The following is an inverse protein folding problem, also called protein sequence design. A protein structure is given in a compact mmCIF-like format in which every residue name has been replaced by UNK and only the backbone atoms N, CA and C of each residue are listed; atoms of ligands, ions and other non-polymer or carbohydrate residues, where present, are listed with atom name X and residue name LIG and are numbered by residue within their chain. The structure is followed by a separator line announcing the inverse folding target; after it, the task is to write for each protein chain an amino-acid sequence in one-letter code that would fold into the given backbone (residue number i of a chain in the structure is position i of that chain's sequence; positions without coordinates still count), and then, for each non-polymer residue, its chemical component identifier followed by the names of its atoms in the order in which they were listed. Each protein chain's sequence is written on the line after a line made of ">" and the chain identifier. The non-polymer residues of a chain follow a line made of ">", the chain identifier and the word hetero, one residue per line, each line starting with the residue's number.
data_IF_756855138449
#
_entry.id   IF_756855138449
#
_cell.length_a   1.000
_cell.length_b   1.000
_cell.length_c   1.000
_cell.angle_alpha   90.00
_cell.angle_beta   90.00
_cell.angle_gamma   90.00
#
_symmetry.space_group_name_H-M   'P 1'
#
loop_
_entity.id
_entity.type
_entity.pdbx_description
1 polymer ?
#
# COMPACT_ATOMS: atom_id res chain seq x y z
N UNK A 1 -21.28 14.32 15.01
CA UNK A 1 -21.52 12.73 15.37
C UNK A 1 -22.40 12.31 14.78
N UNK A 2 -23.21 11.23 13.85
CA UNK A 2 -23.47 10.61 13.28
C UNK A 2 -23.77 9.04 13.67
N UNK A 3 -24.80 9.09 14.36
CA UNK A 3 -25.61 7.53 14.70
C UNK A 3 -25.41 6.27 13.92
N UNK A 4 -24.27 5.53 14.08
CA UNK A 4 -24.43 3.90 13.40
C UNK A 4 -25.50 3.30 13.59
N UNK A 5 -26.91 3.01 12.51
CA UNK A 5 -27.17 1.81 12.56
C UNK A 5 -26.20 0.71 12.69
N UNK A 6 -26.00 0.34 13.32
CA UNK A 6 -25.29 -1.25 13.43
C UNK A 6 -25.68 -2.32 13.75
N UNK A 7 -26.85 -2.70 12.82
CA UNK A 7 -27.79 -4.45 13.21
C UNK A 7 -26.44 -5.52 12.78
N UNK A 8 -26.26 -5.70 13.92
CA UNK A 8 -24.98 -6.96 13.91
C UNK A 8 -26.15 -8.07 14.12
N UNK A 9 -26.51 -8.45 13.13
CA UNK A 9 -26.82 -10.50 13.31
C UNK A 9 -25.60 -11.44 13.20
N UNK A 10 -25.78 -11.92 14.33
CA UNK A 10 -24.89 -12.92 14.70
C UNK A 10 -25.61 -14.25 14.15
N UNK A 11 -25.20 -14.92 13.24
CA UNK A 11 -24.78 -16.10 12.79
C UNK A 11 -23.75 -16.71 12.78
N UNK A 12 -23.86 -18.00 13.45
CA UNK A 12 -22.26 -18.78 13.88
C UNK A 12 -21.36 -18.92 12.79
N UNK A 13 -21.77 -18.54 11.34
CA UNK A 13 -20.47 -18.51 10.09
C UNK A 13 -20.62 -17.35 9.55
N UNK A 14 -21.26 -16.23 9.43
CA UNK A 14 -21.17 -15.10 8.67
C UNK A 14 -21.68 -13.85 9.71
N UNK A 15 -20.28 -12.97 9.89
CA UNK A 15 -20.51 -11.94 10.16
C UNK A 15 -21.09 -10.96 8.63
N UNK A 16 -22.09 -10.73 8.68
CA UNK A 16 -22.65 -9.66 7.53
C UNK A 16 -22.84 -7.93 7.85
N UNK A 17 -22.39 -6.90 7.30
CA UNK A 17 -22.52 -5.61 7.87
C UNK A 17 -23.86 -5.35 6.71
N UNK A 18 -24.74 -4.55 7.25
CA UNK A 18 -25.68 -4.51 6.54
C UNK A 18 -25.96 -2.53 6.96
N UNK A 19 -25.24 -1.79 5.87
CA UNK A 19 -25.44 -0.36 6.19
C UNK A 19 -26.04 0.40 4.96
N UNK A 20 -26.52 1.65 5.51
CA UNK A 20 -27.46 2.25 4.62
C UNK A 20 -26.76 3.17 3.72
N UNK A 21 -26.69 2.95 2.49
CA UNK A 21 -25.87 4.18 1.04
C UNK A 21 -27.02 5.31 1.11
N UNK A 22 -26.13 6.45 1.50
CA UNK A 22 -26.65 7.73 1.10
C UNK A 22 -26.31 8.59 -0.27
N UNK A 23 -25.09 8.03 -0.96
CA UNK A 23 -25.03 8.40 -2.65
C UNK A 23 -26.28 8.19 -3.52
N UNK A 24 -26.32 6.25 -2.95
CA UNK A 24 -27.06 5.47 -4.00
C UNK A 24 -28.53 5.58 -3.74
N UNK A 25 -29.23 5.29 -2.15
CA UNK A 25 -30.04 5.68 -1.58
C UNK A 25 -30.54 4.01 -1.29
N UNK A 26 -29.74 2.93 -1.05
CA UNK A 26 -29.38 1.34 -1.61
C UNK A 26 -29.01 0.96 0.09
N UNK A 27 -29.82 0.22 0.93
CA UNK A 27 -29.21 -0.82 1.41
C UNK A 27 -28.27 -1.87 0.92
N UNK A 28 -27.11 -1.57 2.05
CA UNK A 28 -25.79 -2.86 1.05
C UNK A 28 -25.35 -3.51 2.03
N UNK A 29 -25.57 -5.01 1.97
CA UNK A 29 -25.67 -6.27 2.57
C UNK A 29 -24.75 -6.80 1.82
N UNK A 30 -23.51 -6.74 2.64
CA UNK A 30 -21.71 -7.44 2.20
C UNK A 30 -21.53 -8.54 3.44
N UNK A 31 -20.56 -9.99 2.97
CA UNK A 31 -20.47 -10.49 3.82
C UNK A 31 -19.14 -10.59 3.84
N UNK A 32 -18.20 -10.02 5.07
CA UNK A 32 -17.11 -9.56 5.65
C UNK A 32 -15.82 -10.42 4.27
N UNK A 33 -16.14 -11.66 3.78
CA UNK A 33 -15.29 -12.48 3.58
C UNK A 33 -15.34 -11.70 1.95
N UNK A 34 -16.06 -11.43 1.11
CA UNK A 34 -16.25 -10.51 -0.14
C UNK A 34 -15.84 -9.36 -0.15
N UNK A 35 -15.48 -8.44 0.97
CA UNK A 35 -15.04 -7.53 1.46
C UNK A 35 -13.67 -7.58 1.61
N UNK A 36 -12.97 -8.57 2.01
CA UNK A 36 -11.93 -8.74 2.52
C UNK A 36 -11.18 -9.82 0.70
N UNK A 37 -12.31 -10.53 0.06
CA UNK A 37 -11.78 -10.91 -1.43
C UNK A 37 -11.51 -9.43 -2.08
N UNK A 38 -12.25 -8.47 -1.96
CA UNK A 38 -12.01 -7.14 -2.62
C UNK A 38 -10.78 -6.37 -2.49
N UNK A 39 -10.59 -6.48 -0.95
CA UNK A 39 -9.40 -5.90 -0.29
C UNK A 39 -8.01 -6.46 -0.92
N UNK A 40 -8.14 -7.24 -0.67
CA UNK A 40 -7.08 -8.31 -1.23
C UNK A 40 -7.22 -8.75 -3.08
N UNK A 41 -7.74 -8.01 -3.33
CA UNK A 41 -7.87 -7.67 -5.11
C UNK A 41 -6.82 -7.07 -5.74
N UNK A 42 -5.80 -7.54 -6.57
CA UNK A 42 -4.57 -6.63 -7.29
C UNK A 42 -5.70 -5.56 -7.92
N UNK A 43 -6.73 -5.40 -7.67
CA UNK A 43 -7.14 -3.78 -8.86
C UNK A 43 -7.34 -2.99 -7.25
N UNK A 44 -7.47 -3.51 -6.12
CA UNK A 44 -7.76 -2.49 -5.03
C UNK A 44 -7.02 -1.33 -4.85
N UNK A 45 -8.18 -0.49 -4.76
CA UNK A 45 -7.33 0.91 -4.56
C UNK A 45 -6.65 1.04 -3.14
N UNK A 46 -5.49 1.31 -2.86
CA UNK A 46 -4.47 1.62 -1.88
C UNK A 46 -4.06 3.09 -1.88
N UNK A 47 -4.42 3.80 -0.61
CA UNK A 47 -4.12 5.30 -0.69
C UNK A 47 -2.42 4.95 1.11
N UNK A 48 -1.76 5.52 0.62
CA UNK A 48 -0.38 5.52 1.21
C UNK A 48 0.41 7.28 1.65
N UNK A 49 1.02 7.16 2.53
CA UNK A 49 1.38 8.33 3.13
C UNK A 49 3.22 8.01 3.28
N UNK A 50 3.96 8.64 2.35
CA UNK A 50 5.41 8.40 2.32
C UNK A 50 5.85 9.84 3.08
N UNK A 51 5.97 9.52 4.20
CA UNK A 51 6.68 11.24 4.70
C UNK A 51 6.07 12.64 4.45
N UNK A 52 4.53 12.40 4.26
CA UNK A 52 3.87 13.29 4.10
C UNK A 52 3.01 13.56 3.24
N UNK A 53 4.00 12.45 2.14
CA UNK A 53 3.43 13.07 0.58
C UNK A 53 2.57 11.12 0.58
N UNK A 54 1.06 12.32 0.06
CA UNK A 54 -0.08 10.96 -0.28
C UNK A 54 -0.29 10.44 -1.91
N UNK A 55 0.01 9.15 -1.55
CA UNK A 55 0.06 8.42 -2.79
C UNK A 55 -1.30 7.50 -2.81
N UNK A 56 -1.90 7.15 -4.42
CA UNK A 56 -2.77 6.15 -4.34
C UNK A 56 -2.41 5.20 -5.57
N UNK A 57 -2.75 4.32 -5.60
CA UNK A 57 -2.61 3.00 -6.70
C UNK A 57 -3.11 1.93 -6.29
N UNK A 58 -3.09 0.81 -7.04
CA UNK A 58 -3.86 -0.52 -7.26
C UNK A 58 -2.52 -1.44 -6.18
N UNK A 59 -3.60 -2.41 -5.38
CA UNK A 59 -2.51 -2.93 -4.82
C UNK A 59 -1.57 -3.84 -5.61
N UNK A 60 -2.26 -4.16 -6.82
CA UNK A 60 -1.02 -5.29 -7.79
C UNK A 60 -0.01 -3.98 -8.08
N UNK A 61 -0.21 -2.66 -8.14
CA UNK A 61 1.55 -1.83 -8.58
C UNK A 61 1.86 -1.99 -7.47
N UNK A 62 1.40 -2.08 -6.06
CA UNK A 62 2.58 -2.00 -4.89
C UNK A 62 3.45 -3.73 -4.87
N UNK A 63 2.63 -4.51 -5.38
CA UNK A 63 2.53 -5.96 -4.92
C UNK A 63 3.71 -6.50 -6.33
N UNK A 64 3.63 -5.35 -7.26
CA UNK A 64 4.75 -5.89 -9.07
C UNK A 64 5.78 -6.71 -8.32
N UNK A 65 6.57 -6.64 -7.58
CA UNK A 65 7.49 -7.37 -7.11
C UNK A 65 6.87 -8.00 -5.64
N UNK A 66 6.86 -8.87 -5.45
CA UNK A 66 5.82 -9.66 -4.39
C UNK A 66 6.79 -9.82 -3.08
N UNK A 67 8.27 -10.13 -3.88
CA UNK A 67 9.60 -10.81 -2.76
C UNK A 67 10.36 -9.07 -2.33
N UNK A 68 9.96 -8.39 -2.77
CA UNK A 68 10.14 -6.95 -2.50
C UNK A 68 10.07 -6.29 -0.85
N UNK A 69 10.49 -5.94 -0.24
CA UNK A 69 9.96 -5.08 1.29
C UNK A 69 8.61 -4.28 1.21
N UNK A 70 8.49 -3.44 0.07
CA UNK A 70 7.24 -3.04 -0.31
C UNK A 70 5.90 -3.87 -0.45
N UNK A 71 6.72 -4.81 -1.45
CA UNK A 71 5.81 -5.85 -1.93
C UNK A 71 4.78 -6.92 -0.77
N UNK A 72 5.79 -7.08 0.03
CA UNK A 72 5.52 -7.93 1.28
C UNK A 72 4.51 -7.04 1.94
N UNK A 73 4.89 -5.57 2.35
CA UNK A 73 3.47 -5.03 3.07
C UNK A 73 1.83 -5.11 2.57
N UNK A 74 1.99 -5.05 1.31
CA UNK A 74 0.53 -5.21 0.56
C UNK A 74 0.33 -6.70 0.13
N UNK A 75 0.97 -7.81 0.23
CA UNK A 75 0.67 -9.34 0.23
C UNK A 75 -0.54 -9.56 1.02
N UNK A 76 -1.41 -10.68 0.36
CA UNK A 76 -2.31 -11.42 1.49
C UNK A 76 -1.37 -11.70 3.00
N UNK A 77 -2.39 -11.52 4.23
CA UNK A 77 -1.52 -11.43 5.17
C UNK A 77 -0.17 -10.69 5.88
N UNK A 78 -0.16 -9.44 4.66
CA UNK A 78 0.77 -8.72 5.07
C UNK A 78 0.43 -7.88 5.89
N UNK A 79 1.70 -6.88 6.47
CA UNK A 79 1.35 -5.66 7.54
C UNK A 79 0.75 -4.87 7.33
N UNK A 80 0.83 -4.37 6.24
CA UNK A 80 -0.46 -3.37 5.62
C UNK A 80 -1.74 -3.54 5.89
N UNK A 81 -2.38 -4.75 6.00
CA UNK A 81 -3.87 -5.18 6.66
C UNK A 81 -3.50 -5.34 8.34
N UNK A 82 -2.57 -5.46 8.71
CA UNK A 82 -2.30 -5.67 10.20
C UNK A 82 -1.82 -4.37 10.99
N UNK A 83 -2.62 -3.78 12.07
CA UNK A 83 -1.99 -2.83 12.74
C UNK A 83 -0.46 -3.16 13.66
N UNK A 84 0.05 -3.99 12.85
CA UNK A 84 1.45 -4.26 13.61
C UNK A 84 2.21 -4.95 12.25
N UNK A 85 3.54 -4.23 12.03
CA UNK A 85 4.36 -4.66 11.25
C UNK A 85 5.77 -4.81 11.52
N UNK A 86 5.52 -7.03 11.15
CA UNK A 86 6.70 -7.74 11.67
C UNK A 86 8.02 -7.10 10.77
N UNK A 87 9.30 -6.42 10.89
CA UNK A 87 10.18 -6.38 10.15
C UNK A 87 11.08 -7.31 9.93
N UNK A 88 11.02 -8.49 11.21
CA UNK A 88 11.90 -9.67 11.63
C UNK A 88 11.10 -10.43 12.50
N UNK A 89 11.07 -11.39 12.67
CA UNK A 89 11.23 -12.06 13.87
C UNK A 89 10.74 -11.83 15.03
N UNK A 90 11.98 -11.14 15.42
CA UNK A 90 12.04 -10.71 17.33
C UNK A 90 11.21 -9.09 17.01
N UNK A 91 10.84 -8.19 15.98
CA UNK A 91 10.41 -6.69 16.26
C UNK A 91 9.43 -6.35 15.39
N UNK A 92 8.45 -6.03 15.89
CA UNK A 92 7.13 -5.59 15.93
C UNK A 92 7.61 -3.99 15.27
N UNK A 93 7.70 -3.53 14.52
CA UNK A 93 7.51 -2.05 14.14
C UNK A 93 6.02 -1.87 14.43
N UNK A 94 5.46 -0.95 14.70
CA UNK A 94 4.16 -0.50 15.13
C UNK A 94 3.83 -0.62 13.54
N UNK A 95 3.08 -0.90 12.54
CA UNK A 95 2.66 -0.03 11.66
C UNK A 95 1.93 1.69 11.91
N UNK A 96 2.90 2.48 11.09
CA UNK A 96 2.37 3.92 11.68
C UNK A 96 1.35 4.30 10.86
N UNK A 97 -0.05 4.40 11.18
CA UNK A 97 -1.11 4.68 10.47
C UNK A 97 -1.46 5.91 10.76
N UNK A 98 -1.64 7.23 9.90
CA UNK A 98 -1.92 8.66 10.08
C UNK A 98 -2.91 8.30 10.21
N UNK A 99 -3.80 9.94 10.27
CA UNK A 99 -5.06 10.26 11.21
C UNK A 99 -6.23 9.99 10.09
N UNK A 100 -5.83 9.55 9.05
CA UNK A 100 -6.99 9.18 7.73
C UNK A 100 -6.81 7.78 7.76
N UNK A 101 -6.02 6.90 8.85
CA UNK A 101 -5.95 5.50 8.39
C UNK A 101 -5.07 5.19 7.23
N UNK A 102 -4.66 5.89 6.89
CA UNK A 102 -3.17 5.69 5.80
C UNK A 102 -2.43 4.83 6.12
N UNK A 103 -1.79 4.09 5.60
CA UNK A 103 -0.25 3.50 5.68
C UNK A 103 0.94 4.54 5.72
N UNK A 104 1.68 4.79 6.70
CA UNK A 104 2.67 5.60 7.01
C UNK A 104 3.71 4.87 6.38
N UNK A 105 4.79 5.55 5.57
CA UNK A 105 5.92 4.82 5.52
C UNK A 105 6.87 5.96 6.01
N UNK A 106 8.06 6.15 6.91
CA UNK A 106 8.84 6.95 7.25
C UNK A 106 9.55 7.11 6.17
N UNK A 107 9.91 8.02 5.15
CA UNK A 107 10.66 7.84 3.65
C UNK A 107 10.27 9.25 2.94
N UNK A 108 11.44 9.19 1.91
CA UNK A 108 11.17 10.25 1.18
C UNK A 108 10.36 10.00 0.45
N UNK A 109 9.08 10.71 0.38
CA UNK A 109 7.77 10.79 -0.23
C UNK A 109 8.00 11.81 -1.54
N UNK A 110 9.05 12.59 -1.86
CA UNK A 110 9.23 12.93 -3.10
C UNK A 110 9.72 12.23 -4.45
N UNK A 111 10.44 11.22 -3.57
CA UNK A 111 11.40 10.20 -4.71
C UNK A 111 10.70 9.04 -4.62
N UNK A 112 9.95 9.10 -3.97
CA UNK A 112 8.73 7.76 -3.88
C UNK A 112 8.10 7.84 -5.06
N UNK A 113 7.38 9.10 -6.00
CA UNK A 113 7.37 9.44 -7.22
C UNK A 113 7.78 8.08 -8.01
N UNK A 114 9.58 8.40 -7.86
CA UNK A 114 9.84 7.79 -9.04
C UNK A 114 9.80 6.34 -9.01
N UNK A 115 10.10 5.72 -7.67
CA UNK A 115 9.75 3.98 -7.31
C UNK A 115 8.64 3.55 -7.73
N UNK A 116 7.22 4.44 -7.36
CA UNK A 116 5.99 4.05 -7.92
C UNK A 116 5.75 4.76 -9.26
N UNK A 117 6.49 5.07 -10.12
CA UNK A 117 6.43 5.06 -11.79
C UNK A 117 7.10 4.07 -11.89
N UNK A 118 8.09 3.48 -11.60
CA UNK A 118 8.61 1.86 -11.99
C UNK A 118 7.87 0.99 -11.84
N UNK A 119 7.46 0.58 -10.63
CA UNK A 119 6.37 0.08 -10.24
C UNK A 119 4.77 -0.11 -11.20
N UNK A 120 4.63 0.67 -11.91
CA UNK A 120 3.83 1.04 -12.92
C UNK A 120 4.46 0.55 -14.31
N UNK A 121 5.68 1.19 -14.68
CA UNK A 121 5.68 1.21 -15.84
C UNK A 121 6.81 0.13 -16.11
N UNK A 122 7.44 -0.29 -15.07
CA UNK A 122 8.43 -1.48 -15.22
C UNK A 122 9.24 -1.38 -16.09
N UNK A 123 10.02 0.20 -16.04
CA UNK A 123 11.24 0.85 -16.77
C UNK A 123 11.57 2.11 -15.98
N UNK A 124 12.65 2.11 -15.61
CA UNK A 124 12.92 3.95 -14.91
C UNK A 124 13.12 4.74 -16.09
N UNK A 125 11.90 5.85 -15.76
CA UNK A 125 11.77 7.27 -16.50
C UNK A 125 11.78 8.35 -15.30
N UNK A 126 12.77 8.86 -15.66
CA UNK A 126 13.51 10.33 -14.85
C UNK A 126 13.38 11.63 -15.69
N UNK A 127 12.82 12.39 -15.13
CA UNK A 127 12.82 13.73 -15.84
C UNK A 127 14.07 14.06 -16.31
N UNK A 128 14.46 14.94 -17.15
CA UNK A 128 15.52 15.30 -17.72
C UNK A 128 16.77 16.11 -16.78
N UNK A 129 17.57 15.63 -16.53
CA UNK A 129 18.25 16.49 -15.78
C UNK A 129 18.11 16.07 -14.52
N UNK A 130 17.54 14.90 -14.03
CA UNK A 130 17.10 14.52 -12.59
C UNK A 130 18.62 14.49 -11.85
N UNK A 131 18.99 14.89 -10.98
CA UNK A 131 20.00 15.22 -9.63
C UNK A 131 20.09 14.66 -8.74
N UNK A 132 19.14 13.34 -8.21
CA UNK A 132 19.18 12.95 -7.20
C UNK A 132 18.99 11.36 -7.18
N UNK A 133 19.60 10.69 -8.24
CA UNK A 133 19.61 9.39 -8.88
C UNK A 133 20.84 8.51 -7.48
N UNK A 134 21.46 9.07 -6.58
CA UNK A 134 21.82 8.70 -5.52
C UNK A 134 20.56 8.33 -4.65
N UNK A 135 19.95 9.42 -4.25
CA UNK A 135 18.90 9.24 -3.18
C UNK A 135 17.56 7.93 -3.72
N UNK A 136 17.52 8.49 -5.49
CA UNK A 136 16.45 7.30 -5.50
C UNK A 136 16.86 5.44 -5.67
N UNK A 137 18.36 5.65 -5.95
CA UNK A 137 19.31 4.38 -5.02
C UNK A 137 18.98 4.13 -3.75
N UNK A 138 18.86 4.86 -3.26
CA UNK A 138 18.97 4.58 -1.21
C UNK A 138 17.63 4.18 -1.17
N UNK A 139 16.68 4.69 -1.76
CA UNK A 139 15.21 4.49 -1.58
C UNK A 139 14.87 2.96 -2.41
N UNK A 140 15.13 2.54 -3.62
CA UNK A 140 15.06 1.51 -4.10
C UNK A 140 16.01 0.61 -2.88
N UNK A 141 16.61 0.08 -2.51
CA UNK A 141 17.36 -0.68 -1.70
C UNK A 141 16.88 -0.83 0.00
N UNK A 142 15.86 0.38 0.13
CA UNK A 142 15.06 0.12 1.62
C UNK A 142 13.81 -0.28 0.96
N UNK A 143 13.17 -0.63 0.25
CA UNK A 143 12.22 -1.18 -0.63
C UNK A 143 12.53 -2.34 -0.75
N UNK A 144 13.92 -2.67 -0.95
CA UNK A 144 14.38 -3.78 -1.59
C UNK A 144 13.60 -4.52 -2.82
N UNK A 145 13.47 -3.31 -3.96
CA UNK A 145 12.85 -3.74 -5.67
C UNK A 145 14.46 -3.74 -6.57
N UNK A 146 14.89 -4.90 -6.28
CA UNK A 146 16.02 -5.12 -7.13
C UNK A 146 16.08 -4.88 -7.92
N UNK A 147 15.46 -5.04 -9.12
CA UNK A 147 15.13 -4.48 -10.32
C UNK A 147 15.34 -2.97 -10.82
N UNK A 148 14.76 -2.65 -9.81
CA UNK A 148 15.00 -0.72 -9.55
C UNK A 148 16.53 -0.38 -9.14
N UNK A 149 16.84 -1.17 -8.11
CA UNK A 149 18.18 -0.70 -7.62
C UNK A 149 19.35 -1.16 -8.94
N UNK A 150 19.10 -1.87 -9.50
CA UNK A 150 19.77 -2.50 -11.06
C UNK A 150 19.71 -1.31 -12.07
N UNK A 151 18.42 -0.58 -12.45
CA UNK A 151 18.15 0.45 -13.11
C UNK A 151 18.71 1.47 -13.09
N UNK A 152 18.79 1.74 -11.84
CA UNK A 152 19.68 3.07 -11.17
C UNK A 152 21.07 2.93 -11.07
N UNK A 153 21.35 1.80 -10.96
CA UNK A 153 22.73 1.93 -11.15
C UNK A 153 23.13 1.83 -12.56
N UNK A 154 22.55 1.40 -13.45
CA UNK A 154 22.93 1.81 -14.89
C UNK A 154 22.96 2.88 -15.32
N UNK A 155 21.77 3.81 -14.74
CA UNK A 155 22.06 5.49 -15.05
C UNK A 155 23.08 5.90 -14.26
N UNK A 156 23.64 5.31 -13.51
CA UNK A 156 24.65 6.05 -12.77
C UNK A 156 26.27 5.57 -13.17
N UNK A 157 26.00 4.77 -14.57
CA UNK A 157 27.08 4.19 -15.04
C UNK A 157 28.17 3.15 -14.39
N UNK A 158 27.43 2.65 -13.32
CA UNK A 158 28.01 1.75 -12.36
C UNK A 158 27.36 0.17 -13.05
#
# INVERSE_FOLDING_TARGET
>A
MPLFALVVRLTLLFLDFIYFDRKDSRVVQTNIMSRYALWNSPDAIVSLNVGGYFYTATRGTFTRYPNSELGRMFLEGGNFDSKTYKRTHSESIPSLWDEQNRFFIDRDGKIFRHVLNFLRLGELILPEGFKELRLLEKEADFYQIQELTNAVQLQMGK
#
